data_IF_262221783953
#
_entry.id   IF_262221783953
#
_cell.length_a   1.000
_cell.length_b   1.000
_cell.length_c   1.000
_cell.angle_alpha   90.00
_cell.angle_beta   90.00
_cell.angle_gamma   90.00
#
_symmetry.space_group_name_H-M   'P 1'
#
loop_
_entity.id
_entity.type
_entity.pdbx_description
1 polymer ?
#
# COMPACT_ATOMS: atom_id res chain seq x y z
N UNK A 1 15.74 0.07 -18.28
CA UNK A 1 15.24 1.45 -18.07
C UNK A 1 14.75 1.56 -16.85
N UNK A 2 15.32 2.33 -15.56
CA UNK A 2 14.03 2.21 -14.44
C UNK A 2 13.58 3.43 -14.75
N UNK A 3 11.69 3.46 -15.29
CA UNK A 3 10.87 4.38 -15.40
C UNK A 3 10.88 4.57 -13.88
N UNK A 4 10.64 5.68 -14.02
CA UNK A 4 10.26 6.69 -12.64
C UNK A 4 8.84 5.49 -12.35
N UNK A 5 8.65 5.06 -11.44
CA UNK A 5 7.63 3.90 -10.97
C UNK A 5 6.19 5.02 -11.24
N UNK A 6 5.19 4.52 -11.95
CA UNK A 6 4.04 5.38 -11.72
C UNK A 6 3.43 4.78 -10.61
N UNK A 7 3.27 5.97 -9.22
CA UNK A 7 2.33 5.25 -8.33
C UNK A 7 0.59 5.59 -8.54
N UNK A 8 0.20 4.61 -8.58
CA UNK A 8 -1.41 4.65 -8.65
C UNK A 8 -2.17 5.00 -7.24
N UNK A 9 -3.03 6.25 -7.12
CA UNK A 9 -3.15 6.32 -5.75
C UNK A 9 -4.98 6.56 -6.22
N UNK A 10 -5.60 6.54 -4.67
CA UNK A 10 -6.88 6.77 -4.43
C UNK A 10 -6.83 7.83 -3.48
N UNK A 11 -7.34 9.03 -3.53
CA UNK A 11 -7.64 9.83 -2.59
C UNK A 11 -8.79 9.89 -1.51
N UNK A 12 -8.55 10.45 -0.36
CA UNK A 12 -9.70 10.70 0.35
C UNK A 12 -10.96 11.05 -0.19
N UNK A 13 -12.57 10.76 -0.60
CA UNK A 13 -13.27 11.27 -0.59
C UNK A 13 -13.86 10.25 -1.97
N UNK A 14 -12.84 9.91 -2.68
CA UNK A 14 -13.51 9.35 -4.57
C UNK A 14 -14.14 8.16 -4.06
N UNK A 15 -13.80 7.61 -3.05
CA UNK A 15 -14.85 6.53 -3.31
C UNK A 15 -15.89 6.45 -1.93
N UNK A 16 -16.48 6.32 -2.07
CA UNK A 16 -17.80 5.90 -1.14
C UNK A 16 -17.78 5.52 0.19
N UNK A 17 -17.45 5.99 1.55
CA UNK A 17 -16.78 5.28 2.45
C UNK A 17 -17.57 3.90 2.86
N UNK A 18 -19.03 4.06 2.85
CA UNK A 18 -20.16 3.04 3.34
C UNK A 18 -19.88 2.00 2.45
N UNK A 19 -19.90 2.40 0.94
CA UNK A 19 -20.03 1.19 -0.07
C UNK A 19 -18.35 0.57 -0.16
N UNK A 20 -16.98 0.68 0.46
CA UNK A 20 -16.01 0.22 0.63
C UNK A 20 -16.13 -0.33 1.63
N UNK A 21 -16.95 -0.16 2.99
CA UNK A 21 -16.96 -0.88 3.96
C UNK A 21 -17.88 -2.05 3.69
N UNK A 22 -18.58 -1.95 3.15
CA UNK A 22 -20.12 -3.52 2.89
C UNK A 22 -18.99 -4.15 2.25
N UNK A 23 -18.45 -3.50 1.00
CA UNK A 23 -17.50 -4.50 0.22
C UNK A 23 -16.08 -5.33 1.11
N UNK A 24 -15.22 -4.47 1.24
CA UNK A 24 -14.72 -5.17 2.69
C UNK A 24 -15.02 -6.25 3.65
N UNK A 25 -16.50 -6.40 3.68
CA UNK A 25 -16.98 -6.89 4.61
C UNK A 25 -17.46 -8.32 3.60
N UNK A 26 -17.92 -8.22 2.93
CA UNK A 26 -18.16 -9.21 1.90
C UNK A 26 -17.22 -10.22 1.64
N UNK A 27 -16.26 -9.64 0.98
CA UNK A 27 -15.34 -9.98 0.46
C UNK A 27 -14.48 -10.88 1.93
N UNK A 28 -14.30 -10.54 3.12
CA UNK A 28 -13.95 -11.13 3.72
C UNK A 28 -14.59 -12.58 4.97
N UNK A 29 -15.64 -11.95 4.84
CA UNK A 29 -16.84 -13.05 5.14
C UNK A 29 -16.83 -14.47 4.39
N UNK A 30 -16.62 -14.02 2.76
CA UNK A 30 -16.57 -15.01 1.45
C UNK A 30 -14.83 -15.93 2.02
N UNK A 31 -14.03 -15.19 2.57
CA UNK A 31 -12.62 -15.51 2.57
C UNK A 31 -12.88 -16.76 3.40
N UNK A 32 -13.27 -16.01 4.85
CA UNK A 32 -13.44 -16.67 5.95
C UNK A 32 -14.18 -18.36 5.64
N UNK A 33 -15.55 -18.23 4.94
CA UNK A 33 -16.39 -19.07 5.13
C UNK A 33 -15.61 -20.62 3.63
N UNK A 34 -14.80 -20.17 2.97
CA UNK A 34 -14.02 -20.50 1.66
C UNK A 34 -12.28 -20.73 2.25
N UNK A 35 -12.35 -20.95 3.39
CA UNK A 35 -10.67 -21.10 3.49
C UNK A 35 -9.34 -21.67 2.44
N UNK A 36 -10.10 -22.78 1.51
CA UNK A 36 -9.02 -23.90 0.63
C UNK A 36 -9.31 -23.08 -0.62
N UNK A 37 -10.33 -21.97 -0.74
CA UNK A 37 -10.06 -21.80 -2.69
C UNK A 37 -9.19 -20.59 -3.06
N UNK A 38 -8.83 -21.32 -4.11
CA UNK A 38 -7.56 -20.38 -4.47
C UNK A 38 -7.31 -21.09 -5.91
N UNK A 39 -7.70 -20.26 -7.20
CA UNK A 39 -8.19 -19.09 -7.18
C UNK A 39 -9.38 -18.85 -7.17
N UNK A 40 -9.87 -17.41 -6.28
CA UNK A 40 -11.35 -17.44 -6.56
C UNK A 40 -11.92 -17.24 -7.73
N UNK A 41 -13.28 -17.52 -7.91
CA UNK A 41 -14.28 -17.49 -9.22
C UNK A 41 -14.91 -16.44 -8.85
N UNK A 42 -15.32 -15.13 -9.47
CA UNK A 42 -16.07 -14.57 -9.08
C UNK A 42 -17.28 -13.91 -10.04
N UNK A 43 -18.35 -14.51 -10.19
CA UNK A 43 -19.21 -14.42 -11.16
C UNK A 43 -19.67 -12.41 -11.31
N UNK A 44 -19.79 -12.44 -12.62
CA UNK A 44 -19.84 -10.94 -12.86
C UNK A 44 -21.32 -10.66 -14.08
N UNK A 45 -22.23 -10.33 -13.45
CA UNK A 45 -23.27 -9.99 -14.32
C UNK A 45 -23.25 -9.21 -15.51
N UNK A 46 -23.04 -9.11 -16.76
CA UNK A 46 -23.06 -8.42 -17.35
C UNK A 46 -24.26 -7.88 -18.13
N UNK A 47 -24.67 -6.56 -18.40
CA UNK A 47 -25.81 -6.27 -18.75
C UNK A 47 -26.44 -6.62 -19.66
N UNK A 48 -27.03 -7.53 -20.49
CA UNK A 48 -27.03 -8.43 -21.56
C UNK A 48 -27.76 -10.27 -21.39
N UNK A 49 -27.60 -10.28 -20.22
CA UNK A 49 -27.88 -11.34 -19.49
C UNK A 49 -26.99 -12.42 -19.40
N UNK A 50 -25.45 -11.87 -19.70
CA UNK A 50 -24.37 -12.91 -19.96
C UNK A 50 -23.73 -12.91 -18.18
N UNK A 51 -23.20 -14.26 -18.27
CA UNK A 51 -22.53 -14.03 -16.97
C UNK A 51 -20.66 -14.47 -17.09
N UNK A 52 -20.04 -13.53 -16.68
CA UNK A 52 -18.61 -13.78 -17.04
C UNK A 52 -17.89 -14.18 -15.63
N UNK A 53 -17.11 -15.24 -15.49
CA UNK A 53 -15.89 -15.61 -14.35
C UNK A 53 -15.24 -14.91 -14.18
N UNK A 54 -14.61 -14.04 -13.17
CA UNK A 54 -13.67 -13.24 -12.94
C UNK A 54 -13.00 -14.47 -11.82
N UNK A 55 -11.48 -14.95 -12.25
CA UNK A 55 -10.92 -15.59 -11.70
C UNK A 55 -9.23 -14.69 -10.86
N UNK A 56 -9.50 -14.24 -9.53
CA UNK A 56 -8.95 -13.94 -9.06
C UNK A 56 -8.15 -14.48 -7.60
N UNK A 57 -6.93 -14.39 -7.53
CA UNK A 57 -6.05 -14.93 -6.64
C UNK A 57 -6.44 -14.65 -5.49
N UNK A 58 -6.22 -16.07 -4.14
CA UNK A 58 -6.58 -15.41 -3.03
C UNK A 58 -6.17 -13.98 -2.63
N UNK A 59 -4.62 -14.26 -2.54
CA UNK A 59 -3.80 -12.64 -1.84
C UNK A 59 -4.53 -11.95 -2.70
N UNK A 60 -4.90 -11.37 -3.43
CA UNK A 60 -5.00 -10.09 -4.21
C UNK A 60 -6.64 -10.01 -4.10
N UNK A 61 -7.45 -11.05 -3.55
CA UNK A 61 -8.48 -10.32 -3.00
C UNK A 61 -8.73 -9.87 -1.50
N UNK A 62 -7.78 -10.20 -0.95
CA UNK A 62 -7.40 -10.53 0.68
C UNK A 62 -7.00 -8.75 0.40
N UNK A 63 -5.55 -8.45 -0.29
CA UNK A 63 -5.75 -6.70 -0.72
C UNK A 63 -6.67 -6.54 -1.08
N UNK A 64 -7.39 -6.72 -1.66
CA UNK A 64 -8.32 -5.81 -2.50
C UNK A 64 -9.34 -5.20 -0.86
N UNK A 65 -9.94 -5.95 -0.17
CA UNK A 65 -10.56 -6.13 1.13
C UNK A 65 -9.68 -5.38 1.72
N UNK A 66 -8.25 -5.21 1.84
CA UNK A 66 -7.86 -4.49 2.93
C UNK A 66 -7.75 -2.80 2.60
N UNK A 67 -7.52 -2.74 1.39
CA UNK A 67 -7.15 -1.14 0.27
C UNK A 67 -8.95 -1.28 0.92
N UNK A 68 -10.07 -1.79 0.53
CA UNK A 68 -11.66 -1.37 1.10
C UNK A 68 -11.65 -0.75 2.51
N UNK A 69 -11.12 -1.66 3.69
CA UNK A 69 -11.05 -1.14 5.28
C UNK A 69 -10.30 0.18 5.16
N UNK A 70 -9.46 0.41 4.44
CA UNK A 70 -8.46 1.97 4.26
C UNK A 70 -9.42 3.37 4.09
N UNK A 71 -10.11 2.67 3.05
CA UNK A 71 -10.97 3.53 2.44
C UNK A 71 -12.31 3.82 3.34
N UNK A 72 -12.84 2.65 3.79
CA UNK A 72 -13.99 3.16 4.64
C UNK A 72 -13.83 4.22 5.82
N UNK A 73 -12.12 4.27 6.40
CA UNK A 73 -11.74 5.25 7.74
C UNK A 73 -11.78 6.76 6.96
N UNK A 74 -11.90 6.54 5.33
CA UNK A 74 -11.81 8.40 5.02
C UNK A 74 -10.54 8.65 4.70
N UNK A 75 -9.26 7.58 4.16
CA UNK A 75 -8.08 7.25 4.53
C UNK A 75 -7.78 6.95 2.67
N UNK A 76 -7.10 8.42 2.54
CA UNK A 76 -6.27 7.28 0.87
C UNK A 76 -5.45 6.17 1.08
N UNK A 77 -5.16 5.37 -0.37
CA UNK A 77 -4.61 4.34 -0.50
C UNK A 77 -3.30 4.80 -1.86
N UNK A 78 -2.30 4.55 -1.69
CA UNK A 78 -1.61 4.46 -3.00
C UNK A 78 -0.52 3.05 -3.14
N UNK A 79 -0.50 2.81 -4.33
CA UNK A 79 -0.02 1.49 -4.33
C UNK A 79 1.07 1.71 -5.09
N UNK A 80 2.41 1.17 -4.44
CA UNK A 80 3.72 1.51 -4.96
C UNK A 80 3.75 -0.17 -4.90
N UNK A 81 4.48 0.00 -6.54
CA UNK A 81 5.40 -1.53 -7.06
C UNK A 81 6.50 -1.55 -5.86
N UNK A 82 6.49 -3.18 -5.40
CA UNK A 82 7.76 -3.68 -4.48
C UNK A 82 8.88 -3.14 -4.86
N UNK A 83 9.18 -3.19 -6.13
CA UNK A 83 10.55 -3.04 -6.92
C UNK A 83 10.89 -1.39 -6.87
N UNK A 84 9.45 -0.82 -6.70
CA UNK A 84 10.07 0.77 -7.46
C UNK A 84 11.50 1.70 -6.34
N UNK A 85 11.92 2.60 -7.38
CA UNK A 85 12.32 3.48 -6.77
C UNK A 85 12.17 4.59 -6.48
N UNK A 86 12.15 5.48 -5.27
CA UNK A 86 11.33 6.33 -4.93
C UNK A 86 12.75 7.99 -5.60
N UNK A 87 12.06 9.07 -6.14
CA UNK A 87 12.73 9.80 -5.85
C UNK A 87 13.16 10.50 -4.23
N UNK A 88 13.92 11.48 -4.12
CA UNK A 88 13.77 12.37 -2.52
C UNK A 88 12.69 12.48 -2.39
N UNK A 89 12.12 13.13 -3.31
CA UNK A 89 10.45 14.24 -2.62
C UNK A 89 9.31 12.87 -2.67
N UNK A 90 9.23 12.03 -3.43
CA UNK A 90 8.54 10.89 -3.67
C UNK A 90 8.67 10.40 -2.10
N UNK A 91 9.87 9.82 -1.42
CA UNK A 91 10.61 9.29 0.03
C UNK A 91 10.25 10.01 0.94
N UNK A 92 10.24 11.58 0.70
CA UNK A 92 9.96 12.48 1.77
C UNK A 92 8.78 12.62 1.96
N UNK A 93 8.00 12.50 1.46
CA UNK A 93 5.95 12.62 0.94
C UNK A 93 5.96 11.39 1.47
N UNK A 94 6.36 10.01 1.39
CA UNK A 94 6.16 8.59 1.98
C UNK A 94 6.18 8.52 3.55
N UNK A 95 7.53 9.23 3.89
CA UNK A 95 7.64 9.42 5.26
C UNK A 95 6.71 10.53 6.05
N UNK A 96 6.43 11.20 5.50
CA UNK A 96 6.02 12.78 6.09
C UNK A 96 7.01 13.09 7.02
N UNK A 97 8.06 13.81 6.47
CA UNK A 97 8.81 14.35 6.98
C UNK A 97 9.73 15.20 5.49
N UNK A 98 10.02 16.60 5.78
CA UNK A 98 11.05 17.45 5.01
C UNK A 98 12.04 16.59 4.11
N UNK A 99 12.09 17.10 2.71
CA UNK A 99 12.94 16.98 1.97
C UNK A 99 14.93 16.88 2.67
N UNK A 100 14.53 17.92 3.49
CA UNK A 100 16.41 18.19 3.66
C UNK A 100 16.64 17.19 5.11
N UNK A 101 15.67 16.70 5.87
CA UNK A 101 15.63 15.98 6.64
C UNK A 101 16.08 14.39 6.21
N UNK A 102 15.01 14.02 5.12
CA UNK A 102 15.31 12.64 4.64
C UNK A 102 16.79 12.39 4.19
N UNK A 103 17.27 13.54 3.36
CA UNK A 103 18.45 13.60 2.92
C UNK A 103 19.53 13.58 4.01
N UNK A 104 19.67 13.96 5.50
CA UNK A 104 19.82 13.45 6.43
C UNK A 104 20.17 11.80 6.89
N UNK A 105 19.34 11.58 6.60
CA UNK A 105 19.08 10.18 6.87
C UNK A 105 19.37 9.12 5.79
N UNK A 106 19.39 9.53 4.60
CA UNK A 106 20.25 9.11 3.71
C UNK A 106 21.72 8.92 3.69
N UNK A 107 22.33 9.83 4.45
CA UNK A 107 23.44 10.62 4.86
C UNK A 107 24.19 10.26 5.89
N UNK A 108 23.14 9.53 6.73
CA UNK A 108 23.73 8.94 7.97
C UNK A 108 23.65 7.14 8.06
N UNK A 109 23.26 6.69 6.84
CA UNK A 109 23.46 5.60 6.28
C UNK A 109 21.66 4.58 7.04
N UNK A 110 20.78 5.40 7.25
CA UNK A 110 19.87 4.88 8.13
C UNK A 110 18.79 4.37 6.92
N UNK A 111 18.93 4.99 5.58
CA UNK A 111 18.24 4.08 4.77
C UNK A 111 19.03 4.09 3.49
N UNK A 112 19.34 2.85 2.68
CA UNK A 112 19.91 2.57 1.83
C UNK A 112 19.45 3.27 0.00
N UNK A 113 20.45 3.76 -0.19
CA UNK A 113 20.04 4.14 -1.62
C UNK A 113 20.77 4.23 -2.48
N UNK A 114 20.65 4.98 -3.80
CA UNK A 114 21.94 4.64 -5.01
C UNK A 114 21.76 6.24 -5.62
N UNK A 115 22.60 6.17 -6.42
CA UNK A 115 22.85 7.75 -6.85
C UNK A 115 23.25 7.55 -8.41
N UNK A 116 22.54 7.78 -9.38
CA UNK A 116 22.00 7.95 -10.99
C UNK A 116 22.61 9.55 -11.60
N UNK A 117 23.34 9.79 -11.27
CA UNK A 117 24.10 10.91 -11.77
C UNK A 117 24.08 11.66 -10.86
N UNK A 118 23.35 13.22 -10.98
CA UNK A 118 23.01 14.21 -9.27
C UNK A 118 21.81 13.57 -8.90
N UNK A 119 21.45 12.62 -9.06
CA UNK A 119 19.95 12.04 -8.34
C UNK A 119 19.86 10.74 -7.49
N UNK A 120 19.47 10.93 -6.43
CA UNK A 120 19.23 10.01 -5.40
C UNK A 120 18.44 8.82 -6.05
N UNK A 121 17.96 8.01 -5.50
CA UNK A 121 16.75 6.94 -5.95
C UNK A 121 17.23 5.80 -4.48
N UNK A 122 15.72 5.84 -3.93
CA UNK A 122 16.04 5.03 -3.09
C UNK A 122 14.46 3.53 -3.02
N UNK A 123 15.36 2.70 -3.08
CA UNK A 123 14.29 1.45 -3.01
C UNK A 123 13.54 1.75 -2.09
N UNK A 124 11.92 1.22 -2.43
CA UNK A 124 11.14 1.39 -1.91
C UNK A 124 11.20 0.70 -0.57
N UNK A 125 11.37 -0.74 -0.76
CA UNK A 125 11.59 -1.67 0.55
C UNK A 125 12.21 -1.15 1.49
N UNK A 126 13.41 -0.54 1.20
CA UNK A 126 14.63 0.19 2.39
C UNK A 126 13.73 0.93 2.72
N UNK A 127 12.69 1.77 2.23
CA UNK A 127 12.06 2.67 3.08
C UNK A 127 10.91 2.56 3.71
N UNK A 128 10.29 1.41 3.56
CA UNK A 128 9.21 0.55 4.13
C UNK A 128 10.23 0.14 5.16
N UNK A 129 11.05 -0.75 5.16
CA UNK A 129 11.57 -1.27 6.09
C UNK A 129 11.77 -0.44 7.32
N UNK A 130 12.38 0.88 7.01
CA UNK A 130 12.89 2.25 8.11
C UNK A 130 11.62 2.53 8.60
N UNK A 131 10.65 2.72 7.93
CA UNK A 131 9.46 2.83 8.57
C UNK A 131 8.64 2.06 9.55
N UNK A 132 8.85 0.78 9.10
CA UNK A 132 8.26 -0.06 10.24
C UNK A 132 8.94 -0.75 11.28
N UNK A 133 10.48 -0.28 10.98
CA UNK A 133 11.03 -0.23 12.66
C UNK A 133 10.87 1.02 13.16
N UNK A 134 11.01 2.06 12.62
CA UNK A 134 10.79 3.37 13.65
C UNK A 134 9.21 3.29 13.86
N UNK A 135 8.33 2.79 13.66
CA UNK A 135 6.93 2.76 14.07
C UNK A 135 7.13 1.95 15.17
N UNK A 136 7.52 0.56 15.26
CA UNK A 136 8.16 -0.61 16.27
C UNK A 136 8.86 0.23 17.63
N UNK A 137 10.00 1.48 17.02
CA UNK A 137 10.47 1.53 18.20
C UNK A 137 9.59 2.65 18.54
N UNK A 138 8.73 3.76 18.06
CA UNK A 138 7.91 4.57 18.89
C UNK A 138 7.07 3.75 19.69
N UNK A 139 6.45 2.26 19.79
CA UNK A 139 5.75 1.73 19.88
C UNK A 139 6.26 1.08 21.63
N UNK A 140 7.68 0.77 21.50
CA UNK A 140 8.23 0.14 22.55
C UNK A 140 8.07 1.28 23.37
N UNK A 141 8.84 2.68 23.03
CA UNK A 141 8.90 3.81 23.61
C UNK A 141 7.63 4.00 24.51
N UNK A 142 6.15 4.20 23.80
CA UNK A 142 5.07 4.36 24.16
C UNK A 142 5.11 3.43 25.20
N UNK A 143 5.45 2.52 25.55
CA UNK A 143 4.79 1.14 26.49
C UNK A 143 5.58 1.19 28.04
N UNK A 144 7.04 1.67 27.38
CA UNK A 144 7.89 1.61 28.81
C UNK A 144 7.80 2.95 29.41
N UNK A 145 6.84 4.26 29.34
CA UNK A 145 6.48 5.38 29.65
C UNK A 145 5.30 5.56 30.68
N UNK A 146 4.69 4.24 30.95
CA UNK A 146 3.62 4.08 31.97
C UNK A 146 4.11 3.08 33.47
#
# INVERSE_FOLDING_TARGET
MAGTASISSIDPGEVDAETAGRTARRIRDYLASHPDEDPLKINIEVNLGGQEALVVPRAAAAMFAQVMSVLEMGQGVAMVPSDAQLTTQQAADMLNVSRPYLIGLLEAGQIEYTKVGRHRRIPFRALHDYKRNADQRSTLRGGAAR
#
